data_IF_111688247511
#
_entry.id   IF_111688247511
#
_cell.length_a   1.000
_cell.length_b   1.000
_cell.length_c   1.000
_cell.angle_alpha   90.00
_cell.angle_beta   90.00
_cell.angle_gamma   90.00
#
_symmetry.space_group_name_H-M   'P 1'
#
loop_
_entity.id
_entity.type
_entity.pdbx_description
1 polymer ?
#
# COMPACT_ATOMS: atom_id res chain seq x y z
N UNK A 1 8.14 -3.68 8.46
CA UNK A 1 7.41 -4.31 9.07
C UNK A 1 6.12 -3.99 10.13
N UNK A 2 6.20 -3.61 11.25
CA UNK A 2 5.90 -2.68 12.33
C UNK A 2 5.50 -1.32 12.16
N UNK A 3 6.87 -0.74 11.67
CA UNK A 3 7.08 0.06 11.04
C UNK A 3 6.15 0.77 10.19
N UNK A 4 5.60 -0.25 9.44
CA UNK A 4 4.67 -0.14 8.14
C UNK A 4 3.13 0.37 8.29
N UNK A 5 2.76 -0.73 9.06
CA UNK A 5 1.62 -0.62 9.95
C UNK A 5 1.42 0.61 10.65
N UNK A 6 2.59 1.20 11.89
CA UNK A 6 2.64 2.28 12.14
C UNK A 6 2.15 3.97 11.27
N UNK A 7 2.80 3.16 10.00
CA UNK A 7 2.64 4.13 9.28
C UNK A 7 1.37 4.52 8.42
N UNK A 8 0.84 3.10 8.47
CA UNK A 8 -0.77 3.10 7.76
C UNK A 8 -1.71 4.00 8.47
N UNK A 9 -1.24 3.77 9.75
CA UNK A 9 -2.31 4.49 10.81
C UNK A 9 -2.23 5.76 10.91
N UNK A 10 -0.97 6.43 10.82
CA UNK A 10 -0.51 7.90 10.97
C UNK A 10 -0.94 8.31 9.39
N UNK A 11 -0.67 7.78 8.09
CA UNK A 11 -1.27 7.85 6.78
C UNK A 11 -2.70 8.36 6.82
N UNK A 12 -3.51 7.79 7.49
CA UNK A 12 -4.85 7.48 7.89
C UNK A 12 -5.50 8.38 8.70
N UNK A 13 -4.65 8.37 9.78
CA UNK A 13 -4.69 9.65 11.15
C UNK A 13 -4.75 10.99 9.82
N UNK A 14 -3.73 11.41 9.06
CA UNK A 14 -3.12 12.60 8.29
C UNK A 14 -4.58 12.97 7.19
N UNK A 15 -5.00 11.95 6.58
CA UNK A 15 -6.07 11.52 5.26
C UNK A 15 -7.29 12.36 5.98
N UNK A 16 -7.90 11.25 6.93
CA UNK A 16 -9.11 11.75 7.76
C UNK A 16 -8.93 13.56 8.12
N UNK A 17 -7.99 13.84 8.92
CA UNK A 17 -7.49 15.61 9.65
C UNK A 17 -8.03 16.52 7.96
N UNK A 18 -7.11 15.74 6.66
CA UNK A 18 -6.94 16.52 6.01
C UNK A 18 -8.67 16.34 4.79
N UNK A 19 -9.23 15.21 5.01
CA UNK A 19 -10.49 15.63 4.24
C UNK A 19 -11.82 16.22 5.38
N UNK A 20 -11.25 16.09 6.37
CA UNK A 20 -12.43 17.12 7.26
C UNK A 20 -11.96 18.54 7.22
N UNK A 21 -10.83 18.87 6.85
CA UNK A 21 -10.24 20.48 6.71
C UNK A 21 -10.59 21.09 5.43
N UNK A 22 -10.95 19.81 4.54
CA UNK A 22 -10.96 20.35 2.97
C UNK A 22 -12.55 20.08 2.68
N UNK A 23 -13.07 19.75 3.39
CA UNK A 23 -14.82 19.25 3.21
C UNK A 23 -14.81 18.40 1.91
N UNK A 24 -14.48 17.34 1.94
CA UNK A 24 -13.61 15.88 0.84
C UNK A 24 -14.59 15.08 1.48
N UNK A 25 -15.26 14.13 0.17
CA UNK A 25 -15.12 13.01 0.93
C UNK A 25 -14.36 11.79 1.11
N UNK A 26 -14.32 11.75 2.42
CA UNK A 26 -13.43 11.21 2.88
C UNK A 26 -13.49 9.52 2.49
N UNK A 27 -14.59 9.02 2.09
CA UNK A 27 -14.68 7.37 2.01
C UNK A 27 -13.88 6.93 0.27
N UNK A 28 -14.33 8.33 -0.67
CA UNK A 28 -13.46 8.10 -1.72
C UNK A 28 -12.28 8.04 -2.04
N UNK A 29 -11.61 9.03 -0.97
CA UNK A 29 -10.06 9.37 -0.52
C UNK A 29 -9.70 8.39 -0.49
N UNK A 30 -10.05 7.95 0.69
CA UNK A 30 -9.89 6.61 1.49
C UNK A 30 -9.24 5.32 0.42
N UNK A 31 -10.03 5.29 -0.49
CA UNK A 31 -10.20 3.95 -1.89
C UNK A 31 -9.53 3.98 -2.63
N UNK A 32 -9.44 5.81 -2.82
CA UNK A 32 -8.15 5.70 -3.89
C UNK A 32 -6.63 5.43 -3.48
N UNK A 33 -6.54 6.02 -2.00
CA UNK A 33 -4.97 5.58 -1.43
C UNK A 33 -4.84 4.33 -1.35
N UNK A 34 -6.27 3.48 -0.83
CA UNK A 34 -5.86 1.99 -0.42
C UNK A 34 -5.67 1.70 -1.80
N UNK A 35 -6.08 1.49 -3.24
CA UNK A 35 -5.70 0.99 -4.03
C UNK A 35 -4.86 1.51 -4.90
N UNK A 36 -3.95 2.70 -4.93
CA UNK A 36 -3.04 3.43 -5.28
C UNK A 36 -1.55 2.62 -4.57
N UNK A 37 -1.92 2.35 -3.23
CA UNK A 37 -0.50 1.49 -2.18
C UNK A 37 -0.75 -0.24 -2.35
N UNK A 38 -1.83 -0.58 -2.90
CA UNK A 38 -1.82 -2.25 -3.82
C UNK A 38 -1.50 -2.26 -4.56
N UNK A 39 -1.25 -1.05 -5.76
CA UNK A 39 -1.25 -1.15 -7.14
C UNK A 39 0.05 -0.77 -7.13
N UNK A 40 0.73 -0.22 -6.42
CA UNK A 40 2.40 0.39 -5.96
C UNK A 40 3.02 -1.04 -5.54
N UNK A 41 2.00 -1.63 -4.76
CA UNK A 41 2.83 -3.37 -3.99
C UNK A 41 3.06 -4.03 -4.91
N UNK A 42 2.13 -4.27 -5.43
CA UNK A 42 1.67 -5.24 -7.14
C UNK A 42 3.34 -4.91 -8.18
N UNK A 43 3.38 -3.62 -8.65
CA UNK A 43 4.15 -2.94 -9.55
C UNK A 43 5.38 -3.48 -9.08
N UNK A 44 5.86 -3.26 -7.86
CA UNK A 44 6.92 -3.24 -7.14
C UNK A 44 7.62 -4.42 -7.47
N UNK A 45 6.31 -5.38 -6.75
CA UNK A 45 6.71 -6.66 -6.14
C UNK A 45 7.19 -7.45 -7.52
N UNK A 46 6.76 -7.61 -8.68
CA UNK A 46 6.66 -7.62 -10.25
C UNK A 46 6.14 -9.14 -10.15
N UNK A 47 5.00 -9.44 -9.46
CA UNK A 47 3.95 -10.68 -9.99
C UNK A 47 3.26 -10.01 -10.79
N UNK A 48 2.91 -8.73 -11.70
CA UNK A 48 2.61 -8.53 -12.37
C UNK A 48 3.05 -8.79 -14.13
N UNK A 49 4.75 -9.72 -14.13
CA UNK A 49 5.15 -9.71 -14.72
C UNK A 49 4.95 -11.22 -15.17
N UNK A 50 5.32 -11.42 -16.81
CA UNK A 50 5.34 -12.99 -16.92
C UNK A 50 6.61 -13.77 -16.33
N UNK A 51 5.97 -15.13 -16.44
CA UNK A 51 6.61 -15.84 -15.61
C UNK A 51 8.42 -16.29 -15.60
N UNK A 52 8.80 -16.24 -17.46
CA UNK A 52 9.64 -16.31 -17.85
C UNK A 52 10.71 -15.10 -17.18
N UNK A 53 10.41 -14.17 -17.55
CA UNK A 53 11.09 -12.61 -17.43
C UNK A 53 11.11 -12.32 -15.66
N UNK A 54 10.35 -13.01 -14.77
CA UNK A 54 10.15 -13.34 -13.27
C UNK A 54 11.27 -14.09 -12.91
N UNK A 55 11.81 -15.20 -13.77
CA UNK A 55 12.58 -16.64 -13.44
C UNK A 55 14.22 -15.86 -13.80
N UNK A 56 14.17 -15.33 -15.18
CA UNK A 56 15.53 -14.27 -16.11
C UNK A 56 15.81 -13.99 -14.27
N UNK A 57 15.05 -12.51 -14.15
CA UNK A 57 15.17 -11.55 -12.84
C UNK A 57 15.49 -12.01 -11.99
N UNK A 58 14.73 -13.24 -11.41
CA UNK A 58 15.49 -13.96 -9.70
C UNK A 58 16.89 -15.12 -9.98
N UNK A 59 17.12 -14.86 -11.46
CA UNK A 59 18.31 -15.24 -11.84
C UNK A 59 19.75 -14.33 -11.94
N UNK A 60 19.28 -13.41 -11.86
CA UNK A 60 20.47 -12.13 -12.50
C UNK A 60 20.16 -10.95 -11.46
N UNK A 61 18.95 -10.81 -10.61
CA UNK A 61 19.11 -9.90 -9.73
C UNK A 61 19.91 -9.97 -8.48
N UNK A 62 20.52 -8.94 -7.82
CA UNK A 62 21.05 -8.77 -6.89
C UNK A 62 20.42 -9.19 -5.52
N UNK A 63 21.33 -9.71 -4.73
CA UNK A 63 20.55 -9.87 -3.57
C UNK A 63 19.64 -8.78 -2.81
N UNK A 64 20.70 -7.76 -2.88
CA UNK A 64 20.17 -5.83 -2.38
C UNK A 64 18.73 -5.65 -2.85
N UNK A 65 19.15 -5.60 -4.02
CA UNK A 65 17.67 -5.41 -4.91
C UNK A 65 16.27 -6.01 -4.85
N UNK A 66 16.73 -7.45 -4.68
CA UNK A 66 15.41 -8.53 -4.41
C UNK A 66 15.45 -8.39 -2.77
N UNK A 67 15.91 -8.17 -2.01
CA UNK A 67 15.58 -7.51 -0.47
C UNK A 67 15.00 -6.53 -0.67
N UNK A 68 15.49 -5.08 -1.46
CA UNK A 68 14.59 -4.18 -0.90
C UNK A 68 13.25 -4.24 -2.33
N UNK A 69 13.42 -4.97 -3.36
CA UNK A 69 11.95 -5.30 -3.96
C UNK A 69 10.98 -5.59 -3.22
N UNK A 70 11.16 -6.72 -2.35
CA UNK A 70 9.94 -7.23 -1.51
C UNK A 70 10.37 -6.95 0.21
N UNK A 71 10.92 -6.11 0.46
CA UNK A 71 10.58 -5.44 1.15
C UNK A 71 9.83 -4.45 1.78
N UNK A 72 9.66 -3.60 0.16
CA UNK A 72 9.32 -2.92 0.48
C UNK A 72 7.39 -2.87 -0.33
N UNK A 73 7.21 -4.11 -1.43
CA UNK A 73 6.26 -4.36 -1.71
C UNK A 73 5.44 -4.66 -0.32
N UNK A 74 5.89 -5.45 0.71
CA UNK A 74 5.55 -6.00 1.71
C UNK A 74 4.83 -4.61 2.35
N UNK A 75 5.63 -4.16 2.31
CA UNK A 75 6.11 -2.51 3.64
C UNK A 75 4.50 -1.71 2.92
N UNK A 76 4.48 -1.61 1.80
CA UNK A 76 3.27 -0.59 1.33
C UNK A 76 2.14 -1.57 1.60
N UNK A 77 1.94 -3.00 1.27
CA UNK A 77 0.88 -4.08 1.72
C UNK A 77 0.18 -3.80 3.16
N UNK A 78 1.58 -3.72 4.17
CA UNK A 78 1.31 -3.76 5.38
C UNK A 78 0.71 -2.32 5.87
N UNK A 79 0.89 -1.22 5.12
CA UNK A 79 0.68 0.18 5.54
C UNK A 79 -0.79 -0.21 4.48
N UNK A 80 -1.49 0.01 3.66
CA UNK A 80 -2.65 -0.74 3.09
C UNK A 80 -3.64 -1.05 4.09
N UNK A 81 -3.43 -1.75 5.19
CA UNK A 81 -3.93 -2.36 5.42
C UNK A 81 -4.91 -1.60 7.19
N UNK A 82 -4.01 -1.02 7.54
CA UNK A 82 -5.00 0.15 8.12
C UNK A 82 -5.48 1.00 7.64
N UNK A 83 -5.15 1.48 6.42
CA UNK A 83 -6.54 2.49 5.44
C UNK A 83 -7.60 1.64 5.18
N UNK A 84 -7.31 0.39 4.59
CA UNK A 84 -8.37 0.06 4.28
C UNK A 84 -9.42 -0.71 5.25
N UNK A 85 -8.58 -0.75 6.80
CA UNK A 85 -9.60 -1.15 7.57
C UNK A 85 -10.65 0.70 8.40
N UNK A 86 -9.72 1.12 8.06
CA UNK A 86 -10.34 3.02 8.53
C UNK A 86 -11.59 3.29 7.14
N UNK A 87 -10.93 2.99 5.77
CA UNK A 87 -12.35 3.17 4.71
C UNK A 87 -13.56 2.24 4.82
N UNK A 88 -13.20 0.68 5.47
CA UNK A 88 -14.23 -0.07 5.75
C UNK A 88 -14.89 0.54 7.07
N UNK A 89 -14.60 1.23 8.15
CA UNK A 89 -15.46 1.47 9.25
C UNK A 89 -16.08 2.83 8.80
N UNK A 90 -15.89 3.84 7.56
CA UNK A 90 -16.41 4.55 7.32
C UNK A 90 -17.57 4.56 6.46
N UNK A 91 -17.34 3.52 5.23
CA UNK A 91 -18.28 2.95 4.50
C UNK A 91 -19.26 2.25 4.96
N UNK A 92 -18.92 1.76 6.29
CA UNK A 92 -20.03 0.36 7.34
C UNK A 92 -21.01 1.80 8.09
N UNK A 93 -20.26 2.58 8.89
CA UNK A 93 -20.86 2.79 10.42
C UNK A 93 -21.05 4.68 10.18
N UNK A 94 -19.97 5.28 8.76
CA UNK A 94 -20.84 6.70 8.43
C UNK A 94 -21.62 6.59 7.68
#
# INVERSE_FOLDING_TARGET
MIKSIIGGFILSFILLLGCTIANVNSETVFFAVFILLVGLAIIISGVAVSGDRMRANLATESKTDKKWRITNSINLMLAAAPVLGVFLLIHYFI
#
